data_IF_707311303442
#
_entry.id   IF_707311303442
#
_cell.length_a   1.000
_cell.length_b   1.000
_cell.length_c   1.000
_cell.angle_alpha   90.00
_cell.angle_beta   90.00
_cell.angle_gamma   90.00
#
_symmetry.space_group_name_H-M   'P 1'
#
loop_
_entity.id
_entity.type
_entity.pdbx_description
1 polymer ?
#
# COMPACT_ATOMS: atom_id res chain seq x y z
N UNK A 1 -2.78 -7.66 -8.43
CA UNK A 1 -3.56 -6.07 -8.61
C UNK A 1 -2.93 -5.28 -9.63
N UNK A 2 -3.29 -5.64 -10.79
CA UNK A 2 -2.75 -4.45 -11.77
C UNK A 2 -3.09 -3.31 -11.97
N UNK A 3 -4.17 -2.51 -11.09
CA UNK A 3 -4.00 -0.86 -10.95
C UNK A 3 -2.78 -1.08 -10.18
N UNK A 4 -2.38 -1.09 -9.23
CA UNK A 4 -0.88 -0.52 -8.66
C UNK A 4 -0.22 -0.48 -9.44
N UNK A 5 0.10 -1.82 -10.12
CA UNK A 5 1.67 -2.10 -11.06
C UNK A 5 1.53 -1.21 -12.22
N UNK A 6 0.51 -1.29 -12.90
CA UNK A 6 0.36 -0.57 -14.38
C UNK A 6 -0.18 1.13 -14.00
N UNK A 7 -1.38 1.17 -13.57
CA UNK A 7 -1.77 2.77 -13.22
C UNK A 7 -1.03 3.50 -12.24
N UNK A 8 -0.30 2.88 -10.93
CA UNK A 8 0.37 3.98 -10.32
C UNK A 8 2.05 3.63 -10.55
N UNK A 9 2.66 2.79 -10.44
CA UNK A 9 4.00 2.11 -10.31
C UNK A 9 4.71 2.50 -11.73
N UNK A 10 4.17 1.66 -12.72
CA UNK A 10 4.70 2.22 -14.19
C UNK A 10 4.68 3.89 -14.89
N UNK A 11 3.29 3.84 -14.12
CA UNK A 11 2.68 5.43 -14.34
C UNK A 11 3.80 6.46 -13.67
N UNK A 12 4.38 6.42 -12.46
CA UNK A 12 4.72 7.68 -11.83
C UNK A 12 6.37 7.24 -11.20
N UNK A 13 6.83 6.10 -11.64
CA UNK A 13 8.07 5.61 -10.82
C UNK A 13 9.35 6.32 -11.35
N UNK A 14 8.86 6.74 -12.76
CA UNK A 14 10.13 7.81 -13.09
C UNK A 14 9.87 9.42 -12.58
N UNK A 15 8.18 9.57 -11.86
CA UNK A 15 8.40 11.39 -11.58
C UNK A 15 8.74 10.83 -10.34
N UNK A 16 9.67 10.90 -9.49
CA UNK A 16 9.81 9.73 -8.32
C UNK A 16 8.66 9.59 -6.99
N UNK A 17 7.59 9.22 -7.26
CA UNK A 17 6.73 8.39 -6.55
C UNK A 17 7.90 7.03 -6.67
N UNK A 18 7.77 6.36 -4.52
CA UNK A 18 7.86 5.15 -4.77
C UNK A 18 6.66 4.27 -4.27
N UNK A 19 6.57 3.03 -4.42
CA UNK A 19 5.76 2.20 -3.89
C UNK A 19 6.27 0.91 -3.76
N UNK A 20 5.86 0.59 -1.82
CA UNK A 20 6.25 -0.32 -1.26
C UNK A 20 4.82 -1.09 -1.17
N UNK A 21 5.04 -2.21 -1.29
CA UNK A 21 3.66 -3.18 -0.44
C UNK A 21 4.04 -3.38 0.55
N UNK A 22 3.15 -3.82 1.75
CA UNK A 22 3.84 -4.32 3.28
C UNK A 22 2.63 -5.49 3.28
N UNK A 23 3.19 -6.83 3.33
CA UNK A 23 1.97 -7.44 3.77
C UNK A 23 2.41 -7.73 5.54
N UNK A 24 1.50 -8.10 5.97
CA UNK A 24 0.99 -7.80 7.34
C UNK A 24 -0.43 -8.57 8.00
N UNK A 25 -0.13 -8.97 9.16
CA UNK A 25 -1.31 -9.75 10.13
C UNK A 25 -2.66 -9.25 9.70
N UNK A 26 -3.64 -10.20 8.96
CA UNK A 26 -4.93 -9.66 9.44
C UNK A 26 -5.62 -9.20 10.59
N UNK A 27 -5.00 -10.16 11.64
CA UNK A 27 -5.16 -10.40 13.34
C UNK A 27 -3.91 -10.50 13.49
N UNK A 28 -3.61 -10.26 15.01
CA UNK A 28 -2.41 -10.28 15.71
C UNK A 28 -1.59 -11.56 15.84
N UNK A 29 -3.00 -12.70 16.10
CA UNK A 29 -2.30 -13.70 16.21
C UNK A 29 -2.29 -15.18 14.99
N UNK A 30 -2.44 -14.71 14.08
CA UNK A 30 -2.02 -15.09 12.70
C UNK A 30 -0.77 -14.67 12.06
N UNK A 31 0.33 -15.45 12.04
CA UNK A 31 1.82 -15.13 11.02
C UNK A 31 1.41 -14.43 9.56
N UNK A 32 2.19 -12.99 9.65
CA UNK A 32 2.20 -13.02 8.39
C UNK A 32 2.11 -14.01 6.98
N UNK A 33 2.09 -14.05 5.92
CA UNK A 33 2.48 -14.87 4.74
C UNK A 33 3.97 -14.91 4.81
N UNK A 34 4.84 -16.31 4.45
CA UNK A 34 5.81 -16.61 4.72
C UNK A 34 6.83 -15.85 3.20
N UNK A 35 7.94 -15.77 3.79
CA UNK A 35 8.88 -15.05 2.64
C UNK A 35 8.99 -15.95 1.15
N UNK A 36 8.56 -16.60 0.84
CA UNK A 36 8.37 -17.54 -0.07
C UNK A 36 6.99 -17.17 -0.85
N UNK A 37 5.94 -17.29 0.38
CA UNK A 37 4.73 -17.44 -0.19
C UNK A 37 4.31 -15.93 -1.01
N UNK A 38 5.12 -14.56 -0.51
CA UNK A 38 5.01 -13.25 -0.95
C UNK A 38 6.03 -12.76 -1.80
N UNK A 39 6.86 -13.89 -2.29
CA UNK A 39 7.63 -13.91 -3.42
C UNK A 39 6.95 -14.59 -4.67
N UNK A 40 6.52 -15.33 -4.28
CA UNK A 40 5.40 -16.01 -5.62
C UNK A 40 4.61 -15.59 -5.59
N UNK A 41 3.56 -14.81 -4.94
CA UNK A 41 2.19 -13.72 -5.00
C UNK A 41 2.87 -12.81 -5.97
N UNK A 42 4.34 -12.02 -5.76
CA UNK A 42 4.66 -11.06 -6.78
C UNK A 42 4.65 -11.04 -8.06
N UNK A 43 5.69 -12.71 -7.72
CA UNK A 43 5.82 -13.29 -9.32
C UNK A 43 4.33 -13.78 -10.36
N UNK A 44 3.83 -14.06 -9.41
CA UNK A 44 1.76 -14.19 -9.86
C UNK A 44 1.30 -13.53 -10.53
N UNK A 45 1.74 -12.21 -9.45
CA UNK A 45 0.55 -11.09 -10.05
C UNK A 45 1.66 -10.21 -10.82
N UNK A 46 2.96 -10.43 -11.35
CA UNK A 46 3.50 -9.45 -12.37
C UNK A 46 3.85 -8.05 -11.53
N UNK A 47 4.00 -7.92 -10.00
CA UNK A 47 4.51 -7.07 -9.26
C UNK A 47 6.08 -6.89 -9.80
N UNK A 48 6.05 -5.56 -9.71
CA UNK A 48 7.89 -4.72 -9.99
C UNK A 48 8.36 -4.09 -9.04
N UNK A 49 7.55 -3.26 -7.92
CA UNK A 49 7.52 -2.75 -6.99
C UNK A 49 7.47 -3.77 -5.55
N UNK A 50 8.66 -3.54 -4.97
CA UNK A 50 9.04 -4.16 -3.55
C UNK A 50 7.57 -4.24 -2.72
N UNK A 51 7.98 -5.58 -2.10
CA UNK A 51 6.87 -5.80 -1.17
C UNK A 51 7.35 -6.09 0.30
N UNK A 52 7.38 -5.83 1.53
CA UNK A 52 7.93 -5.91 2.84
C UNK A 52 6.86 -7.02 3.18
N UNK A 53 7.86 -7.72 4.34
CA UNK A 53 6.95 -8.24 5.44
C UNK A 53 6.84 -7.54 7.02
N UNK A 54 5.25 -7.24 7.22
CA UNK A 54 5.41 -7.11 8.76
C UNK A 54 5.19 -8.26 9.48
N UNK A 55 5.79 -8.91 10.78
CA UNK A 55 5.73 -9.15 11.35
C UNK A 55 4.79 -8.98 12.62
N UNK A 56 4.15 -7.81 12.60
CA UNK A 56 3.42 -6.86 13.43
C UNK A 56 1.67 -6.56 12.71
N UNK A 57 1.02 -6.32 13.91
CA UNK A 57 -0.51 -5.72 13.34
C UNK A 57 -0.82 -4.18 13.19
N UNK A 58 0.83 -3.10 13.46
CA UNK A 58 0.75 -2.14 14.24
C UNK A 58 0.03 -1.25 12.83
N UNK A 59 0.29 -1.88 11.73
CA UNK A 59 -0.58 -1.12 10.60
C UNK A 59 -2.36 -0.97 11.39
N UNK A 60 -3.03 -1.98 11.09
CA UNK A 60 -4.18 -1.78 11.46
C UNK A 60 -4.12 -1.42 12.99
N UNK A 61 -3.42 -1.61 13.96
CA UNK A 61 -3.35 -0.68 15.38
C UNK A 61 -3.51 0.72 15.49
N UNK A 62 -2.69 1.00 14.28
CA UNK A 62 -2.50 2.42 14.24
C UNK A 62 -3.68 3.79 13.23
N UNK A 63 -4.08 2.48 12.51
CA UNK A 63 -4.60 3.12 11.20
C UNK A 63 -5.77 2.81 10.97
N UNK A 64 -6.50 1.15 11.08
CA UNK A 64 -7.53 0.80 11.33
C UNK A 64 -8.94 1.43 12.39
N UNK A 65 -8.11 1.73 13.99
CA UNK A 65 -9.87 2.28 14.16
C UNK A 65 -10.48 3.15 13.90
N UNK A 66 -9.88 3.82 12.54
CA UNK A 66 -10.38 5.38 12.57
C UNK A 66 -11.69 4.86 11.04
N UNK A 67 -11.52 3.47 10.84
CA UNK A 67 -13.31 3.20 10.13
C UNK A 67 -13.75 2.22 10.43
N UNK A 68 -15.24 1.91 10.45
CA UNK A 68 -16.22 1.69 11.29
C UNK A 68 -16.32 0.02 11.31
N UNK A 69 -14.97 -0.89 11.82
CA UNK A 69 -14.69 -2.05 12.16
C UNK A 69 -14.78 -3.16 11.02
N UNK A 70 -15.02 -2.33 9.84
CA UNK A 70 -14.64 -3.34 8.32
C UNK A 70 -12.94 -3.61 7.92
N UNK A 71 -12.67 -4.92 8.04
CA UNK A 71 -11.44 -5.38 7.22
C UNK A 71 -10.45 -4.06 7.00
N UNK A 72 -9.37 -3.96 7.61
CA UNK A 72 -8.48 -2.86 7.25
C UNK A 72 -7.57 -3.10 5.80
N UNK A 73 -7.85 -4.14 5.01
CA UNK A 73 -7.06 -4.69 3.76
C UNK A 73 -7.94 -4.23 2.58
N UNK A 74 -7.24 -3.57 1.23
CA UNK A 74 -6.38 -3.24 1.35
C UNK A 74 -6.62 -1.75 1.91
N UNK A 75 -5.28 -1.11 2.76
CA UNK A 75 -5.13 -0.12 2.60
C UNK A 75 -4.22 0.91 2.03
N UNK A 76 -4.71 1.64 1.59
CA UNK A 76 -3.50 2.41 0.49
C UNK A 76 -3.10 4.16 1.82
N UNK A 77 -1.68 4.32 1.58
CA UNK A 77 -1.23 5.23 2.31
C UNK A 77 -0.32 6.29 1.45
N UNK A 78 -0.44 7.49 0.88
CA UNK A 78 0.51 8.30 0.27
C UNK A 78 1.24 9.24 1.02
N UNK A 79 2.72 8.96 1.16
CA UNK A 79 3.65 10.24 2.08
C UNK A 79 4.20 10.73 1.31
N UNK A 80 3.91 12.37 1.46
CA UNK A 80 4.09 13.83 0.76
C UNK A 80 5.78 13.84 0.87
N UNK A 81 6.76 14.50 0.05
CA UNK A 81 7.77 14.63 -0.05
C UNK A 81 8.52 15.22 1.81
N UNK A 82 7.52 16.12 2.33
CA UNK A 82 7.82 16.66 3.72
C UNK A 82 7.37 15.53 4.68
N UNK A 83 7.57 14.27 4.55
CA UNK A 83 6.94 13.25 5.48
C UNK A 83 5.61 13.01 5.79
N UNK A 84 4.43 13.60 5.34
CA UNK A 84 3.00 13.90 5.71
C UNK A 84 2.16 13.03 4.94
N UNK A 85 1.03 12.26 5.49
CA UNK A 85 0.38 11.72 5.30
C UNK A 85 -0.77 12.84 4.28
N UNK A 86 -0.58 12.44 3.13
CA UNK A 86 -0.87 13.00 1.82
C UNK A 86 -2.63 12.54 1.99
N UNK A 87 -2.53 11.33 1.75
CA UNK A 87 -3.77 10.31 1.49
C UNK A 87 -3.65 8.96 1.75
N UNK A 88 -5.20 8.65 2.78
CA UNK A 88 -5.01 7.58 3.82
C UNK A 88 -6.38 7.29 3.00
N UNK A 89 -6.89 6.21 2.46
CA UNK A 89 -8.43 4.72 2.35
C UNK A 89 -7.88 3.54 2.19
N UNK A 90 -9.13 3.01 3.49
CA UNK A 90 -9.25 1.64 3.16
C UNK A 90 -10.46 0.72 2.41
N UNK A 91 -10.59 1.91 1.66
CA UNK A 91 -11.42 1.47 0.42
C UNK A 91 -10.47 1.82 -0.93
N UNK A 92 -11.33 0.93 -1.89
CA UNK A 92 -10.45 0.88 -3.03
C UNK A 92 -10.90 2.24 -3.99
N UNK A 93 -10.16 3.28 -3.98
CA UNK A 93 -10.60 4.59 -4.46
C UNK A 93 -9.55 5.18 -5.16
N UNK A 94 -9.22 4.90 -6.90
CA UNK A 94 -8.43 5.39 -8.07
C UNK A 94 -8.13 6.38 -7.92
N UNK A 95 -9.23 7.28 -8.27
CA UNK A 95 -9.20 8.31 -8.52
C UNK A 95 -8.77 9.63 -7.47
N UNK A 96 -9.24 9.35 -6.33
CA UNK A 96 -8.46 9.97 -5.49
C UNK A 96 -7.26 9.90 -4.83
N UNK A 97 -6.45 8.34 -4.90
CA UNK A 97 -5.15 8.12 -4.98
C UNK A 97 -4.33 9.09 -6.22
N UNK A 98 -5.17 8.84 -6.98
CA UNK A 98 -4.49 9.44 -8.43
C UNK A 98 -4.31 11.44 -8.27
N UNK A 99 -5.07 11.76 -8.09
CA UNK A 99 -5.53 13.26 -7.37
C UNK A 99 -4.14 13.47 -6.61
N UNK A 100 -3.99 12.67 -4.99
CA UNK A 100 -2.63 12.62 -4.50
C UNK A 100 -1.62 12.95 -4.49
N UNK A 101 -1.48 11.74 -5.64
CA UNK A 101 -0.13 11.62 -6.21
C UNK A 101 0.14 12.69 -7.31
N UNK A 102 -0.99 13.10 -7.89
CA UNK A 102 -0.24 14.04 -9.15
C UNK A 102 0.00 15.42 -8.26
N UNK A 103 -0.73 15.66 -6.84
CA UNK A 103 -0.59 17.12 -6.19
C UNK A 103 0.44 16.60 -5.40
N UNK A 104 0.87 15.49 -4.77
CA UNK A 104 2.01 15.62 -4.27
C UNK A 104 3.72 15.96 -4.82
N UNK A 105 3.54 15.32 -6.57
CA UNK A 105 4.28 15.21 -7.43
C UNK A 105 4.87 16.67 -7.91
N UNK A 106 3.84 17.56 -7.58
CA UNK A 106 4.13 19.15 -7.80
C UNK A 106 4.58 19.57 -7.30
N UNK A 107 5.63 20.64 -8.03
CA UNK A 107 7.15 21.27 -7.25
C UNK A 107 6.77 22.22 -6.51
#
# INVERSE_FOLDING_TARGET
MPDLETNIWNRYRSAGLRVVGIDTPAVPDIPPDSLEGVRAFGRREGLTFPIGISSTSVWRDTFAERGDGAAPFPSRMLIDRQGRVAYLSTVIDPEGLRRAIETALRP
#
